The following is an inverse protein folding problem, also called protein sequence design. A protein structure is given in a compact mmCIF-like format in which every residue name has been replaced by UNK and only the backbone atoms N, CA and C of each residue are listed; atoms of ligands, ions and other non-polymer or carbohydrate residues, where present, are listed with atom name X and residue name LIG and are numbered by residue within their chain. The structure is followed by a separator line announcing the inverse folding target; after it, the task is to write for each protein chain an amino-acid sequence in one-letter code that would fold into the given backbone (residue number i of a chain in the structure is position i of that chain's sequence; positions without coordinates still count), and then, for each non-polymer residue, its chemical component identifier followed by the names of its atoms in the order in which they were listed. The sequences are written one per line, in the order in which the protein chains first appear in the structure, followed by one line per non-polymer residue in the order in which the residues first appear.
data_IF_224496951775
#
_entry.id   IF_224496951775
#
_cell.length_a   1.000
_cell.length_b   1.000
_cell.length_c   1.000
_cell.angle_alpha   90.00
_cell.angle_beta   90.00
_cell.angle_gamma   90.00
#
_symmetry.space_group_name_H-M   'P 1'
#
loop_
_entity.id
_entity.type
_entity.pdbx_description
1 polymer ?
#
# COMPACT_ATOMS: atom_id res chain seq x y z
N UNK A 1 5.62 -10.70 -23.95
CA UNK A 1 6.86 -10.67 -22.85
C UNK A 1 6.76 -11.17 -21.47
N UNK A 2 7.85 -12.10 -21.25
CA UNK A 2 8.05 -12.72 -20.06
C UNK A 2 7.35 -11.85 -18.49
N UNK A 3 6.41 -11.94 -17.83
CA UNK A 3 6.40 -11.17 -16.72
C UNK A 3 7.46 -11.24 -15.86
N UNK A 4 8.44 -10.05 -15.61
CA UNK A 4 8.71 -10.10 -14.47
C UNK A 4 8.53 -10.04 -13.10
N UNK A 5 8.12 -10.82 -12.49
CA UNK A 5 7.56 -10.90 -11.28
C UNK A 5 8.93 -10.63 -10.16
N UNK A 6 8.72 -9.29 -9.14
CA UNK A 6 9.32 -8.82 -8.13
C UNK A 6 8.34 -8.88 -7.46
N UNK A 7 9.48 -9.42 -6.30
CA UNK A 7 8.49 -9.32 -4.75
C UNK A 7 9.31 -8.29 -4.19
N UNK A 8 8.75 -7.75 -2.70
CA UNK A 8 9.09 -7.32 -1.97
C UNK A 8 8.03 -7.87 -0.27
N UNK A 9 9.30 -7.30 0.50
CA UNK A 9 8.87 -7.22 1.85
C UNK A 9 8.70 -5.96 2.49
N UNK A 10 7.50 -5.70 3.18
CA UNK A 10 7.18 -4.57 3.70
C UNK A 10 6.85 -4.79 5.52
N UNK A 11 6.90 -4.37 6.16
CA UNK A 11 6.25 -4.09 7.32
C UNK A 11 5.63 -3.06 7.72
N UNK A 12 3.97 -3.50 8.01
CA UNK A 12 2.45 -3.11 7.60
C UNK A 12 2.48 -2.86 9.38
N UNK A 13 1.95 -1.09 9.82
CA UNK A 13 1.84 -0.52 10.96
C UNK A 13 1.17 -1.59 11.96
N UNK A 14 1.20 -1.69 12.99
CA UNK A 14 0.76 -2.31 13.45
C UNK A 14 -1.10 -1.74 14.14
N UNK A 15 -2.07 -2.85 14.97
CA UNK A 15 -3.16 -2.17 14.80
C UNK A 15 -3.50 -0.79 15.96
N UNK A 16 -3.84 0.31 15.28
CA UNK A 16 -3.96 1.92 15.84
C UNK A 16 -4.13 2.95 14.88
N UNK A 17 -3.75 3.73 15.26
CA UNK A 17 -3.80 5.26 14.80
C UNK A 17 -3.33 5.66 13.42
N UNK A 18 -2.05 4.99 13.08
CA UNK A 18 -1.24 5.06 12.02
C UNK A 18 -1.52 4.00 10.97
N UNK A 19 -2.47 2.64 11.43
CA UNK A 19 -3.18 2.02 10.52
C UNK A 19 -4.61 2.80 10.32
N UNK A 20 -5.08 3.18 11.14
CA UNK A 20 -6.91 3.52 10.72
C UNK A 20 -6.53 4.13 9.74
N UNK A 21 -5.56 5.81 9.74
CA UNK A 21 -5.10 6.72 9.29
C UNK A 21 -4.70 6.61 7.75
N UNK A 22 -4.03 5.38 7.70
CA UNK A 22 -3.30 4.75 6.37
C UNK A 22 -4.44 3.93 5.49
N UNK A 23 -5.31 2.96 6.18
CA UNK A 23 -6.56 2.62 5.78
C UNK A 23 -7.63 4.07 4.91
N UNK A 24 -8.00 4.59 5.82
CA UNK A 24 -8.91 5.90 5.17
C UNK A 24 -7.84 6.77 4.17
N UNK A 25 -6.68 6.86 3.82
CA UNK A 25 -6.19 7.73 3.07
C UNK A 25 -5.40 7.12 1.96
N UNK A 26 -5.40 5.64 1.82
CA UNK A 26 -5.31 5.26 0.94
C UNK A 26 -6.41 4.16 0.59
N UNK A 27 -7.79 4.49 0.98
CA UNK A 27 -9.11 3.66 0.81
C UNK A 27 -8.90 2.45 0.60
N UNK A 28 -8.18 1.76 1.51
CA UNK A 28 -7.89 0.25 1.38
C UNK A 28 -7.50 -0.09 3.14
N UNK A 29 -8.27 -0.85 3.69
CA UNK A 29 -8.07 -1.52 4.77
C UNK A 29 -7.09 -3.01 4.66
N UNK A 30 -5.80 -2.79 4.63
CA UNK A 30 -5.32 -4.24 4.17
C UNK A 30 -5.66 -5.46 4.69
N UNK A 31 -5.99 -5.22 6.56
CA UNK A 31 -6.22 -6.03 7.44
C UNK A 31 -7.47 -6.96 6.92
N UNK A 32 -8.78 -6.14 6.75
CA UNK A 32 -10.03 -6.34 6.70
C UNK A 32 -10.06 -6.81 5.51
N UNK A 33 -9.26 -6.48 4.38
CA UNK A 33 -9.58 -6.69 2.80
C UNK A 33 -10.77 -5.80 2.03
N UNK A 34 -10.73 -4.51 2.70
CA UNK A 34 -11.77 -4.12 2.01
C UNK A 34 -11.89 -2.25 1.83
N UNK A 35 -12.63 -1.83 0.86
CA UNK A 35 -12.47 -0.40 0.60
C UNK A 35 -12.99 0.72 2.14
N UNK A 36 -12.15 1.57 1.74
CA UNK A 36 -12.41 2.61 2.59
C UNK A 36 -12.79 3.65 2.26
N UNK A 37 -13.46 4.51 2.90
CA UNK A 37 -14.08 5.77 2.63
C UNK A 37 -12.99 7.48 2.99
N UNK A 38 -12.24 7.79 1.97
CA UNK A 38 -11.47 8.74 1.74
C UNK A 38 -11.90 9.58 2.62
N UNK A 39 -11.18 10.45 3.42
CA UNK A 39 -11.31 11.42 4.40
C UNK A 39 -11.26 12.97 3.30
N UNK A 40 -12.35 13.96 3.73
CA UNK A 40 -12.52 15.14 2.92
C UNK A 40 -11.10 16.03 4.13
N UNK A 41 -10.33 16.35 3.00
CA UNK A 41 -9.23 16.77 3.52
C UNK A 41 -9.34 18.91 2.61
N UNK A 42 -9.88 19.75 3.31
CA UNK A 42 -9.78 21.42 2.09
C UNK A 42 -8.46 21.39 1.68
N UNK A 43 -8.33 21.89 0.50
CA UNK A 43 -7.28 22.53 -0.08
C UNK A 43 -6.10 21.86 -0.68
N UNK A 44 -6.46 20.89 -0.72
CA UNK A 44 -5.98 19.43 -1.41
C UNK A 44 -5.79 20.05 -2.96
N UNK A 45 -4.85 19.52 -4.28
CA UNK A 45 -5.22 20.23 -5.36
C UNK A 45 -6.38 19.17 -6.41
N UNK A 46 -6.95 18.61 -5.53
CA UNK A 46 -7.99 17.28 -6.05
C UNK A 46 -8.29 15.99 -5.16
N UNK A 47 -8.81 15.12 -5.68
CA UNK A 47 -9.81 14.48 -5.23
C UNK A 47 -8.30 13.75 -4.22
N UNK A 48 -8.37 13.04 -2.96
CA UNK A 48 -7.56 12.35 -2.05
C UNK A 48 -7.05 11.20 -3.04
N UNK A 49 -8.69 10.79 -3.64
CA UNK A 49 -8.16 9.20 -4.68
C UNK A 49 -7.80 9.03 -5.56
N UNK A 50 -7.24 10.22 -6.14
CA UNK A 50 -6.52 10.34 -7.32
C UNK A 50 -4.94 10.50 -6.97
N UNK A 51 -5.08 11.37 -5.86
CA UNK A 51 -3.51 11.71 -5.45
C UNK A 51 -2.85 10.72 -5.07
N UNK A 52 -3.44 9.46 -4.30
CA UNK A 52 -3.05 8.54 -3.69
C UNK A 52 -3.00 7.47 -5.04
N UNK A 53 -3.55 7.48 -5.74
CA UNK A 53 -3.21 6.19 -7.15
C UNK A 53 -2.57 5.34 -6.90
N UNK A 54 -1.53 5.99 -7.33
CA UNK A 54 0.05 5.55 -7.53
C UNK A 54 0.61 4.83 -6.59
N UNK A 55 0.51 5.66 -5.06
CA UNK A 55 1.54 5.44 -4.12
C UNK A 55 0.29 3.87 -3.24
N UNK A 56 -1.00 3.73 -3.34
CA UNK A 56 -1.53 3.13 -2.41
C UNK A 56 -0.86 1.43 -3.00
N UNK A 57 -0.40 1.08 -3.66
CA UNK A 57 -0.07 -0.10 -3.75
C UNK A 57 0.91 -0.79 -2.41
N UNK A 58 2.15 0.18 -2.15
CA UNK A 58 2.53 0.43 -1.53
C UNK A 58 2.12 0.67 -0.07
N UNK A 59 1.74 1.48 -0.22
CA UNK A 59 0.83 2.17 1.84
C UNK A 59 1.66 3.06 2.60
N UNK A 60 1.59 2.89 3.21
CA UNK A 60 2.90 3.60 4.71
C UNK A 60 3.24 2.56 5.17
N UNK A 61 3.60 1.17 4.27
CA UNK A 61 4.30 0.56 5.05
C UNK A 61 6.19 0.37 5.15
N UNK A 62 6.83 0.19 6.39
CA UNK A 62 8.22 0.35 6.25
C UNK A 62 8.60 -0.72 5.37
N UNK A 63 10.15 -0.42 4.31
CA UNK A 63 10.42 -1.28 3.76
C UNK A 63 11.56 -2.25 4.49
N UNK A 64 11.39 -3.24 4.35
CA UNK A 64 12.15 -4.53 5.08
C UNK A 64 13.18 -4.97 3.89
N UNK A 65 12.48 -5.24 2.92
CA UNK A 65 13.36 -5.44 1.69
C UNK A 65 12.83 -5.02 0.12
N UNK A 66 13.39 -4.28 -0.27
CA UNK A 66 13.21 -3.61 -1.54
C UNK A 66 12.96 -4.50 -2.78
N UNK A 67 12.02 -4.47 -3.91
CA UNK A 67 11.85 -5.05 -4.64
C UNK A 67 13.00 -6.20 -5.19
N UNK A 68 12.99 -7.27 -5.46
CA UNK A 68 13.49 -8.56 -5.73
C UNK A 68 13.41 -9.53 -6.62
N UNK A 69 14.12 -10.49 -7.15
CA UNK A 69 13.57 -11.78 -7.59
C UNK A 69 13.67 -12.86 -7.05
N UNK A 70 13.20 -13.97 -7.08
CA UNK A 70 13.01 -15.16 -5.94
C UNK A 70 14.82 -16.09 -6.71
N UNK A 71 14.94 -16.62 -5.25
CA UNK A 71 16.06 -17.66 -5.81
C UNK A 71 15.77 -18.79 -6.77
N UNK A 72 17.33 -19.07 -7.38
CA UNK A 72 16.90 -20.02 -8.63
C UNK A 72 16.00 -21.68 -7.96
N UNK A 73 14.82 -21.93 -8.32
CA UNK A 73 14.45 -22.98 -8.22
C UNK A 73 13.24 -22.80 -7.32
N UNK A 74 13.18 -21.26 -6.60
CA UNK A 74 11.98 -21.36 -5.74
C UNK A 74 10.00 -20.52 -6.41
N UNK A 75 9.38 -20.86 -6.19
CA UNK A 75 8.00 -20.72 -6.91
C UNK A 75 7.39 -19.60 -5.45
N UNK A 76 6.52 -18.61 -6.20
CA UNK A 76 5.70 -17.89 -5.88
C UNK A 76 4.82 -18.58 -4.55
#
# INVERSE_FOLDING_TARGET
MDQMHRFALYYAPPPGPLADFAADWLGWDATAGREMPHPIVPGLPGPVEELTRAPRKYGLHGTLKPPFRLAQGATP
#
